data_IF_052532542705
#
_entry.id   IF_052532542705
#
_cell.length_a   1.000
_cell.length_b   1.000
_cell.length_c   1.000
_cell.angle_alpha   90.00
_cell.angle_beta   90.00
_cell.angle_gamma   90.00
#
_symmetry.space_group_name_H-M   'P 1'
#
loop_
_entity.id
_entity.type
_entity.pdbx_description
1 polymer ?
#
# COMPACT_ATOMS: atom_id res chain seq x y z
N UNK A 1 6.64 1.20 15.12
CA UNK A 1 6.51 0.91 13.71
C UNK A 1 5.02 0.44 13.31
N UNK A 2 4.18 -0.18 13.61
CA UNK A 2 2.54 -0.79 13.66
C UNK A 2 1.86 0.39 13.62
N UNK A 3 2.29 1.71 14.29
CA UNK A 3 1.19 2.77 14.11
C UNK A 3 1.36 3.30 12.66
N UNK A 4 2.53 3.48 12.64
CA UNK A 4 2.87 4.23 10.88
C UNK A 4 2.43 3.04 9.90
N UNK A 5 2.36 2.06 9.90
CA UNK A 5 1.99 0.85 9.17
C UNK A 5 0.61 1.43 9.18
N UNK A 6 -0.27 1.49 9.87
CA UNK A 6 -1.90 1.43 9.74
C UNK A 6 -1.94 2.57 9.22
N UNK A 7 -1.27 4.15 9.55
CA UNK A 7 -1.81 5.43 9.22
C UNK A 7 -1.09 5.50 7.61
N UNK A 8 -0.20 4.64 7.24
CA UNK A 8 -0.22 4.62 5.62
C UNK A 8 -1.70 3.39 4.92
N UNK A 9 -2.05 2.65 5.43
CA UNK A 9 -3.25 1.92 5.43
C UNK A 9 -4.40 2.98 5.01
N UNK A 10 -4.74 3.22 6.09
CA UNK A 10 -6.03 4.26 6.60
C UNK A 10 -5.83 5.75 5.51
N UNK A 11 -4.52 6.36 5.05
CA UNK A 11 -4.29 7.26 4.16
C UNK A 11 -4.87 6.68 2.65
N UNK A 12 -4.36 5.18 2.41
CA UNK A 12 -4.53 4.64 1.16
C UNK A 12 -6.02 4.55 0.76
N UNK A 13 -6.56 4.02 2.10
CA UNK A 13 -7.94 3.89 2.27
C UNK A 13 -8.83 4.79 1.97
N UNK A 14 -8.40 5.91 2.67
CA UNK A 14 -9.00 7.18 2.53
C UNK A 14 -9.08 8.06 1.31
N UNK A 15 -8.08 7.83 0.48
CA UNK A 15 -7.11 8.89 -0.60
C UNK A 15 -7.74 7.55 -1.91
N UNK A 16 -8.63 6.25 -1.70
CA UNK A 16 -8.82 5.22 -2.61
C UNK A 16 -7.68 5.51 -3.82
N UNK A 17 -6.24 5.22 -3.23
CA UNK A 17 -5.49 4.83 -3.93
C UNK A 17 -4.03 4.03 -3.74
N UNK A 18 -3.89 3.17 -4.89
CA UNK A 18 -3.07 2.31 -5.24
C UNK A 18 -1.16 2.65 -4.69
N UNK A 19 -0.68 1.72 -3.98
CA UNK A 19 1.07 2.49 -3.66
C UNK A 19 1.53 1.33 -4.01
N UNK A 20 2.78 1.12 -4.51
CA UNK A 20 3.77 -0.09 -4.55
C UNK A 20 4.29 -0.09 -3.36
N UNK A 21 4.74 -1.08 -3.32
CA UNK A 21 5.51 -1.83 -1.97
C UNK A 21 6.84 -1.41 -1.71
N UNK A 22 7.66 -0.99 -3.09
CA UNK A 22 8.76 -0.55 -3.08
C UNK A 22 8.59 0.94 -2.40
N UNK A 23 7.57 1.80 -2.91
CA UNK A 23 7.46 3.60 -2.41
C UNK A 23 7.27 3.10 -0.45
N UNK A 24 5.95 2.42 -0.44
CA UNK A 24 5.90 2.19 0.99
C UNK A 24 6.50 1.93 2.30
N UNK A 25 7.55 0.43 1.68
CA UNK A 25 8.28 0.38 2.43
C UNK A 25 9.53 0.88 2.43
N UNK A 26 10.27 1.91 1.83
CA UNK A 26 11.04 2.94 1.31
C UNK A 26 10.30 4.00 2.21
N UNK A 27 9.57 4.70 2.27
CA UNK A 27 8.73 5.60 3.49
C UNK A 27 8.64 5.26 4.83
N UNK A 28 8.86 3.90 5.19
CA UNK A 28 8.43 2.91 6.77
C UNK A 28 9.68 2.83 6.96
N UNK A 29 10.77 2.88 5.76
CA UNK A 29 12.43 2.68 6.46
C UNK A 29 12.17 1.23 6.87
N UNK A 30 11.72 0.15 5.50
CA UNK A 30 11.77 -1.43 5.63
C UNK A 30 12.36 -1.76 4.29
N UNK A 31 11.99 -3.33 4.51
CA UNK A 31 12.13 -3.52 3.10
C UNK A 31 10.70 -3.93 2.69
N UNK A 32 10.41 -4.14 1.48
CA UNK A 32 9.28 -4.58 0.55
C UNK A 32 8.86 -6.22 1.39
N UNK A 33 10.00 -6.96 1.60
CA UNK A 33 9.54 -8.14 2.36
C UNK A 33 9.07 -8.17 3.71
N UNK A 34 9.72 -7.30 4.41
CA UNK A 34 8.86 -6.92 5.78
C UNK A 34 7.98 -6.25 5.72
N UNK A 35 7.48 -4.83 4.93
CA UNK A 35 6.03 -4.91 4.95
C UNK A 35 5.54 -5.46 5.03
N UNK A 36 5.83 -6.71 3.91
CA UNK A 36 4.45 -7.71 3.38
C UNK A 36 4.30 -8.53 4.90
N UNK A 37 5.13 -8.73 5.79
CA UNK A 37 5.04 -10.06 6.99
C UNK A 37 4.31 -9.01 7.96
N UNK A 38 4.35 -7.73 7.94
CA UNK A 38 3.83 -6.74 9.00
C UNK A 38 2.27 -6.35 8.84
N UNK A 39 2.15 -6.10 7.16
CA UNK A 39 0.83 -6.42 7.01
C UNK A 39 -0.13 -7.46 7.06
N UNK A 40 0.27 -8.06 7.07
CA UNK A 40 0.13 -9.84 7.92
C UNK A 40 -1.42 -10.32 6.79
N UNK A 41 -2.28 -10.64 7.17
CA UNK A 41 -3.57 -11.13 6.28
C UNK A 41 -3.90 -10.25 5.17
N UNK A 42 -4.25 -11.33 4.36
CA UNK A 42 -4.78 -10.02 3.19
C UNK A 42 -6.54 -9.87 3.08
N UNK A 43 -6.37 -8.26 3.09
CA UNK A 43 -7.87 -8.13 3.15
C UNK A 43 -7.82 -7.05 2.56
N UNK A 44 -8.96 -6.64 2.11
CA UNK A 44 -9.23 -5.32 1.03
C UNK A 44 -8.16 -3.45 1.31
N UNK A 45 -8.07 -3.29 2.64
CA UNK A 45 -7.36 -2.57 2.67
C UNK A 45 -5.66 -2.77 2.54
N UNK A 46 -5.35 -4.08 2.67
CA UNK A 46 -4.05 -4.16 2.39
C UNK A 46 -4.07 -4.71 1.08
N UNK A 47 -4.89 -5.00 -0.04
CA UNK A 47 -4.99 -4.41 -1.63
C UNK A 47 -4.28 -3.51 -2.18
N UNK A 48 -4.44 -2.55 -1.51
CA UNK A 48 -3.71 -1.18 -2.09
C UNK A 48 -2.09 -0.86 -2.27
N UNK A 49 -1.63 -2.23 -1.49
CA UNK A 49 -0.57 -2.13 -1.82
C UNK A 49 -0.14 -3.27 -3.13
N UNK A 50 0.54 -2.55 -4.12
CA UNK A 50 0.67 -3.58 -5.19
C UNK A 50 2.00 -3.94 -5.89
N UNK A 51 2.26 -4.11 -6.80
CA UNK A 51 3.68 -4.87 -7.57
C UNK A 51 3.96 -3.29 -8.68
N UNK A 52 5.64 -3.33 -8.78
CA UNK A 52 6.07 -2.38 -9.46
C UNK A 52 5.83 -3.01 -11.01
N UNK A 53 5.65 -4.09 -10.80
CA UNK A 53 5.81 -4.45 -12.63
C UNK A 53 4.26 -4.81 -12.96
N UNK A 54 3.38 -5.44 -11.99
CA UNK A 54 1.79 -5.57 -12.46
C UNK A 54 1.28 -4.44 -12.12
N UNK A 55 1.13 -3.64 -11.01
CA UNK A 55 0.15 -2.24 -10.77
C UNK A 55 -1.15 -3.47 -9.77
N UNK A 56 -0.63 -4.53 -9.48
CA UNK A 56 -1.57 -5.62 -8.95
C UNK A 56 -1.00 -6.00 -7.31
N UNK A 57 -2.28 -6.25 -6.97
CA UNK A 57 -1.97 -6.75 -5.37
C UNK A 57 -1.39 -8.02 -5.90
N UNK A 58 -0.59 -8.35 -5.24
CA UNK A 58 0.50 -10.05 -5.59
C UNK A 58 -0.34 -11.04 -4.74
N UNK A 59 -1.59 -12.53 -5.35
CA UNK A 59 -1.73 -13.37 -4.57
C UNK A 59 -2.77 -12.82 -3.99
N UNK A 60 -3.92 -12.04 -4.28
CA UNK A 60 -5.36 -11.67 -3.81
C UNK A 60 -6.10 -11.74 -5.10
N UNK A 61 -7.02 -12.70 -4.05
CA UNK A 61 -8.09 -13.13 -5.25
C UNK A 61 -9.52 -11.77 -4.96
N UNK A 62 -9.87 -12.08 -6.07
CA UNK A 62 -10.99 -10.85 -6.17
C UNK A 62 -12.19 -10.39 -4.51
N UNK A 63 -12.23 -11.05 -3.93
CA UNK A 63 -12.92 -11.22 -2.66
C UNK A 63 -11.80 -10.45 -2.05
N UNK A 64 -10.31 -10.62 -2.07
CA UNK A 64 -9.71 -9.96 -1.24
C UNK A 64 -9.11 -8.57 -1.52
N UNK A 65 -9.77 -8.45 -2.95
CA UNK A 65 -9.44 -7.03 -3.13
C UNK A 65 -10.85 -5.71 -2.69
N UNK A 66 -10.11 -4.80 -2.80
CA UNK A 66 -11.06 -3.52 -2.35
C UNK A 66 -11.91 -3.23 -3.63
N UNK A 67 -13.44 -3.23 -3.52
CA UNK A 67 -14.12 -2.89 -4.49
C UNK A 67 -13.71 -1.42 -5.45
N UNK A 68 -13.24 -0.77 -4.86
CA UNK A 68 -12.67 0.86 -5.29
C UNK A 68 -11.01 0.53 -6.04
N UNK A 69 -10.42 -0.28 -6.09
CA UNK A 69 -9.07 -1.05 -6.12
C UNK A 69 -8.49 -0.21 -7.27
N UNK A 70 -9.00 -0.52 -8.18
CA UNK A 70 -9.18 -0.04 -9.51
C UNK A 70 -10.30 1.12 -10.24
N UNK A 71 -10.78 2.26 -9.26
CA UNK A 71 -11.57 3.53 -9.49
C UNK A 71 -10.43 4.71 -10.05
N UNK A 72 -9.46 4.55 -9.18
CA UNK A 72 -7.99 5.35 -9.49
C UNK A 72 -7.15 4.88 -10.38
N UNK A 73 -6.78 5.36 -11.80
CA UNK A 73 -5.21 4.95 -12.36
C UNK A 73 -4.38 5.60 -11.68
N UNK A 74 -4.34 6.53 -10.85
CA UNK A 74 -2.95 6.84 -10.04
C UNK A 74 -1.98 6.14 -9.16
N UNK A 75 -0.85 5.60 -8.84
CA UNK A 75 -0.25 4.80 -8.13
C UNK A 75 0.85 5.83 -7.62
N UNK A 76 0.98 5.67 -6.12
CA UNK A 76 1.84 6.46 -5.68
C UNK A 76 3.17 4.93 -5.88
N UNK A 77 4.05 5.95 -6.91
CA UNK A 77 5.87 4.38 -6.94
C UNK A 77 6.60 5.33 -6.30
N UNK A 78 6.43 6.33 -5.58
CA UNK A 78 7.73 7.03 -5.10
C UNK A 78 7.64 7.59 -3.29
N UNK A 79 8.20 7.18 -2.42
CA UNK A 79 8.26 7.50 -0.89
C UNK A 79 8.18 8.61 -0.42
N UNK A 80 8.32 9.33 -1.28
CA UNK A 80 8.63 11.02 -1.11
C UNK A 80 7.15 11.57 -0.94
N UNK A 81 6.47 11.52 -1.48
CA UNK A 81 4.49 11.17 -1.45
C UNK A 81 3.98 11.04 -0.12
N UNK A 82 4.54 9.65 0.18
CA UNK A 82 4.32 9.08 1.60
C UNK A 82 4.32 10.00 2.66
N UNK A 83 5.66 10.02 2.65
CA UNK A 83 6.75 11.20 3.77
C UNK A 83 6.29 12.56 3.86
N UNK A 84 6.06 13.15 2.49
CA UNK A 84 5.32 14.51 2.36
C UNK A 84 3.76 14.57 3.16
N UNK A 85 3.35 13.37 3.11
CA UNK A 85 2.16 13.50 3.19
C UNK A 85 1.21 13.25 4.84
N UNK A 86 2.25 12.33 4.99
CA UNK A 86 2.26 11.86 6.66
C UNK A 86 2.94 12.00 7.73
N UNK A 87 3.83 12.97 7.07
CA UNK A 87 5.33 13.44 8.00
C UNK A 87 5.94 12.37 8.51
N UNK A 88 6.17 11.22 7.85
CA UNK A 88 6.41 9.88 8.25
C UNK A 88 8.43 9.74 8.31
#
# INVERSE_FOLDING_TARGET
MQAKITMVVDYLNEAKIRCTYNAAAKALGVTPQALKKLLGERRPETSWFVSSGTEEPAGYTDKEKHPELFRTKRIIKSAEVLTRNLDL
#
